data_IF_999054870921
#
_entry.id   IF_999054870921
#
_cell.length_a   1.000
_cell.length_b   1.000
_cell.length_c   1.000
_cell.angle_alpha   90.00
_cell.angle_beta   90.00
_cell.angle_gamma   90.00
#
_symmetry.space_group_name_H-M   'P 1'
#
loop_
_entity.id
_entity.type
_entity.pdbx_description
1 polymer ?
#
# COMPACT_ATOMS: atom_id res chain seq x y z
N UNK A 1 28.83 -10.65 52.43
CA UNK A 1 27.51 -10.90 51.88
C UNK A 1 27.84 -9.81 50.59
N UNK A 2 28.67 -9.81 49.86
CA UNK A 2 28.62 -8.71 48.55
C UNK A 2 28.66 -9.18 47.69
N UNK A 3 28.62 -10.25 46.81
CA UNK A 3 28.98 -10.92 45.65
C UNK A 3 27.40 -10.93 44.29
N UNK A 4 25.79 -10.97 45.38
CA UNK A 4 25.12 -11.21 44.39
C UNK A 4 24.40 -9.97 43.72
N UNK A 5 24.76 -8.88 44.07
CA UNK A 5 24.63 -7.22 42.99
C UNK A 5 24.94 -7.08 41.74
N UNK A 6 26.17 -7.76 41.48
CA UNK A 6 26.67 -7.75 40.27
C UNK A 6 26.06 -8.37 38.83
N UNK A 7 25.58 -9.66 39.56
CA UNK A 7 25.44 -10.69 38.44
C UNK A 7 23.85 -10.24 37.57
N UNK A 8 23.33 -9.27 38.51
CA UNK A 8 21.78 -8.72 37.76
C UNK A 8 21.84 -7.91 37.00
N UNK A 9 22.65 -6.71 36.61
CA UNK A 9 23.45 -6.07 36.13
C UNK A 9 23.39 -6.31 34.46
N UNK A 10 24.68 -7.38 34.47
CA UNK A 10 25.33 -7.93 33.11
C UNK A 10 24.08 -8.35 32.64
N UNK A 11 23.01 -9.23 32.79
CA UNK A 11 21.81 -9.93 32.76
C UNK A 11 21.29 -8.82 32.06
N UNK A 12 20.71 -7.89 32.54
CA UNK A 12 20.10 -6.52 32.21
C UNK A 12 20.03 -6.18 30.60
N UNK A 13 21.64 -5.55 30.60
CA UNK A 13 22.54 -5.17 29.18
C UNK A 13 22.59 -6.24 28.15
N UNK A 14 22.80 -7.39 28.40
CA UNK A 14 22.75 -8.50 27.41
C UNK A 14 21.30 -8.43 26.90
N UNK A 15 20.18 -8.38 27.45
CA UNK A 15 18.72 -8.87 27.20
C UNK A 15 18.23 -7.67 26.05
N UNK A 16 18.78 -6.36 27.09
CA UNK A 16 18.77 -4.85 25.49
C UNK A 16 19.32 -5.08 24.58
N UNK A 17 20.30 -5.58 24.45
CA UNK A 17 21.82 -5.82 23.34
C UNK A 17 20.47 -6.32 22.04
N UNK A 18 20.52 -7.36 22.35
CA UNK A 18 19.94 -8.36 21.52
C UNK A 18 18.58 -7.85 20.95
N UNK A 19 17.82 -7.30 21.96
CA UNK A 19 16.44 -6.40 21.31
C UNK A 19 16.51 -5.60 20.34
N UNK A 20 17.63 -4.59 20.56
CA UNK A 20 18.08 -3.40 19.76
C UNK A 20 18.70 -3.77 18.28
N UNK A 21 19.20 -5.15 18.01
CA UNK A 21 19.54 -5.43 16.88
C UNK A 21 19.03 -6.57 16.08
N UNK A 22 18.18 -7.01 16.63
CA UNK A 22 16.31 -7.58 16.01
C UNK A 22 15.92 -6.38 15.56
N UNK A 23 14.88 -5.63 16.33
CA UNK A 23 14.32 -4.72 15.46
C UNK A 23 15.24 -4.05 14.62
N UNK A 24 16.81 -3.36 14.09
CA UNK A 24 17.44 -3.04 13.38
C UNK A 24 17.63 -3.63 12.45
N UNK A 25 17.77 -5.11 12.33
CA UNK A 25 17.45 -6.18 11.25
C UNK A 25 16.23 -6.32 10.40
N UNK A 26 15.21 -6.18 10.90
CA UNK A 26 13.52 -6.15 10.67
C UNK A 26 13.17 -5.12 9.64
N UNK A 27 13.95 -3.85 10.26
CA UNK A 27 13.82 -2.64 9.40
C UNK A 27 14.23 -2.61 8.17
N UNK A 28 15.33 -3.59 8.01
CA UNK A 28 15.69 -3.13 6.59
C UNK A 28 15.33 -4.48 5.81
N UNK A 29 14.75 -5.09 5.64
CA UNK A 29 13.57 -5.75 4.95
C UNK A 29 12.62 -6.05 4.35
N UNK A 30 12.12 -5.98 3.21
CA UNK A 30 11.30 -5.37 2.71
C UNK A 30 9.75 -6.14 3.39
N UNK A 31 9.01 -5.49 3.52
CA UNK A 31 7.57 -6.11 4.17
C UNK A 31 6.23 -5.92 3.22
N UNK A 32 5.52 -6.54 3.97
CA UNK A 32 3.91 -6.25 3.18
C UNK A 32 3.07 -5.43 4.55
N UNK A 33 2.33 -4.28 4.06
CA UNK A 33 1.15 -3.97 4.76
C UNK A 33 -0.01 -3.88 4.13
N UNK A 34 -0.86 -4.32 5.27
CA UNK A 34 -1.97 -4.51 4.90
C UNK A 34 -2.76 -3.14 5.14
N UNK A 35 -3.33 -2.52 3.82
CA UNK A 35 -3.47 -1.14 3.57
C UNK A 35 -6.01 -1.02 4.18
N UNK A 36 -6.33 -2.17 3.45
CA UNK A 36 -7.20 -2.50 4.08
C UNK A 36 -8.05 -3.67 3.83
N UNK A 37 -8.94 -4.35 4.22
CA UNK A 37 -9.81 -5.29 4.74
C UNK A 37 -11.60 -5.91 3.95
N UNK A 38 -11.85 -4.99 3.40
CA UNK A 38 -13.07 -4.67 3.07
C UNK A 38 -13.29 -5.22 1.35
N UNK A 39 -14.07 -5.59 1.19
CA UNK A 39 -14.17 -5.86 -0.08
C UNK A 39 -14.66 -4.59 -1.26
N UNK A 40 -14.67 -4.37 -2.48
CA UNK A 40 -14.65 -3.33 -3.27
C UNK A 40 -16.01 -2.27 -2.85
N UNK A 41 -16.92 -1.93 -2.36
CA UNK A 41 -17.83 -1.49 -1.52
C UNK A 41 -17.58 -0.75 -0.31
N UNK A 42 -16.27 -1.13 0.13
CA UNK A 42 -15.51 -0.67 1.31
C UNK A 42 -16.90 -1.22 3.14
N UNK A 43 -15.91 -0.41 3.57
CA UNK A 43 -17.28 -0.40 5.09
C UNK A 43 -17.39 0.72 5.90
N UNK A 44 -18.13 1.21 5.83
CA UNK A 44 -20.27 0.96 5.46
C UNK A 44 -20.10 0.76 4.07
N UNK A 45 -21.06 0.58 3.18
CA UNK A 45 -21.22 0.38 1.77
C UNK A 45 -22.44 1.51 1.64
N UNK A 46 -22.16 2.17 0.36
CA UNK A 46 -23.49 3.49 0.25
C UNK A 46 -24.16 2.75 0.68
N UNK A 47 -25.40 3.57 0.99
CA UNK A 47 -26.85 2.91 1.26
C UNK A 47 -27.29 1.84 1.69
N UNK A 48 -26.12 1.49 2.94
CA UNK A 48 -26.70 -0.13 3.67
C UNK A 48 -27.05 0.65 4.94
N UNK A 49 -28.39 0.00 5.15
CA UNK A 49 -28.90 0.86 6.35
C UNK A 49 -28.92 -0.52 7.45
N UNK A 50 -28.48 -1.97 7.12
CA UNK A 50 -28.29 -3.27 7.32
C UNK A 50 -27.43 -3.55 9.03
N UNK A 51 -27.92 -3.68 9.88
CA UNK A 51 -27.63 -4.01 11.11
C UNK A 51 -26.02 -3.96 10.93
N UNK A 52 -25.52 -4.82 10.26
CA UNK A 52 -23.76 -4.89 9.84
C UNK A 52 -22.99 -3.56 9.58
N UNK A 53 -24.01 -2.21 8.99
CA UNK A 53 -23.18 -1.04 8.89
C UNK A 53 -23.68 -0.31 9.67
N UNK A 54 -24.49 -0.46 10.60
CA UNK A 54 -24.93 0.83 11.18
C UNK A 54 -24.33 1.63 12.20
N UNK A 55 -23.75 0.76 12.80
CA UNK A 55 -22.35 1.37 14.04
C UNK A 55 -21.18 2.04 13.14
N UNK A 56 -21.09 1.66 11.99
CA UNK A 56 -19.83 2.25 11.23
C UNK A 56 -20.19 3.34 10.40
N UNK A 57 -21.68 3.39 10.76
CA UNK A 57 -22.25 5.06 10.39
C UNK A 57 -21.83 5.68 11.40
N UNK A 58 -22.08 5.68 12.53
CA UNK A 58 -22.00 6.63 13.79
C UNK A 58 -20.40 6.66 14.17
N UNK A 59 -19.77 5.98 13.52
CA UNK A 59 -18.30 6.31 14.01
C UNK A 59 -16.98 5.67 13.35
N UNK A 60 -16.44 6.66 12.75
CA UNK A 60 -15.33 6.79 11.55
C UNK A 60 -14.35 5.34 12.43
N UNK A 61 -14.23 5.17 13.39
CA UNK A 61 -13.16 4.26 13.85
C UNK A 61 -13.72 2.59 13.70
N UNK A 62 -15.05 2.57 13.49
CA UNK A 62 -15.25 1.25 13.16
C UNK A 62 -15.54 1.01 11.16
N UNK A 63 -14.99 2.06 10.29
CA UNK A 63 -14.70 2.01 9.09
C UNK A 63 -13.82 1.25 8.78
N UNK A 64 -13.95 1.21 7.71
CA UNK A 64 -12.47 -0.36 7.03
C UNK A 64 -12.44 0.40 5.63
N UNK A 65 -11.14 0.02 5.26
CA UNK A 65 -10.64 0.54 3.36
C UNK A 65 -11.07 -0.67 2.85
N UNK A 66 -11.53 -0.53 1.74
CA UNK A 66 -11.19 -1.61 0.54
C UNK A 66 -9.50 -2.59 0.30
N UNK A 67 -9.73 -3.52 0.63
CA UNK A 67 -9.47 -4.47 0.15
C UNK A 67 -7.33 -4.01 -0.19
N UNK A 68 -6.64 -3.70 -0.21
CA UNK A 68 -5.30 -3.53 -0.57
C UNK A 68 -4.31 -3.70 0.65
N UNK A 69 -2.68 -3.78 -0.47
CA UNK A 69 -1.58 -4.38 -0.01
C UNK A 69 -0.44 -3.64 -0.09
N UNK A 70 0.23 -2.80 0.73
CA UNK A 70 1.52 -2.09 0.02
C UNK A 70 2.71 -3.14 0.43
N UNK A 71 4.01 -3.10 -0.52
CA UNK A 71 5.31 -3.58 -0.81
C UNK A 71 6.18 -2.29 -0.04
N UNK A 72 6.64 -2.75 1.06
CA UNK A 72 7.66 -1.48 1.17
C UNK A 72 9.09 -2.09 1.54
N UNK A 73 9.89 -1.33 0.93
CA UNK A 73 11.43 -1.72 0.68
C UNK A 73 11.70 -0.60 1.98
N UNK A 74 12.49 -0.50 2.97
CA UNK A 74 13.14 0.78 3.73
C UNK A 74 14.32 0.17 3.11
N UNK A 75 15.26 0.00 2.89
CA UNK A 75 16.36 0.25 1.75
C UNK A 75 16.57 0.83 1.10
N UNK A 76 15.53 1.49 0.47
CA UNK A 76 15.32 2.21 -0.87
C UNK A 76 14.19 3.48 -0.68
N UNK A 77 13.55 3.08 0.40
CA UNK A 77 12.28 3.98 0.81
C UNK A 77 11.03 4.10 -0.71
N UNK A 78 11.20 2.78 -1.08
CA UNK A 78 10.15 2.82 -2.19
C UNK A 78 8.69 1.75 -2.09
N UNK A 79 7.82 1.82 -2.29
CA UNK A 79 6.37 1.31 -1.90
C UNK A 79 6.36 0.80 -3.29
N UNK A 80 5.21 -0.47 -3.37
CA UNK A 80 4.34 -0.41 -4.30
C UNK A 80 2.94 -1.03 -3.68
N UNK A 81 1.88 -0.30 -4.55
CA UNK A 81 0.36 -0.95 -3.76
C UNK A 81 0.08 -2.05 -5.03
N UNK A 82 -0.77 -2.98 -4.27
CA UNK A 82 -1.71 -3.86 -4.95
C UNK A 82 -2.94 -3.25 -5.01
N UNK A 83 -3.28 -2.82 -6.16
CA UNK A 83 -4.88 -1.91 -6.15
C UNK A 83 -5.11 -0.64 -5.87
N UNK A 84 -6.09 0.01 -7.06
CA UNK A 84 -5.63 1.70 -6.14
C UNK A 84 -7.16 1.74 -5.96
N UNK A 85 -7.73 1.52 -4.83
CA UNK A 85 -9.13 1.63 -4.00
C UNK A 85 -9.73 3.33 -4.18
N UNK A 86 -11.05 2.87 -3.77
CA UNK A 86 -11.40 4.49 -3.44
C UNK A 86 -11.12 5.59 -2.04
N UNK A 87 -10.24 4.12 -1.53
CA UNK A 87 -10.05 4.90 -0.04
C UNK A 87 -8.47 5.39 -0.21
N UNK A 88 -8.07 5.67 -1.84
CA UNK A 88 -6.02 5.68 -2.47
C UNK A 88 -5.63 6.16 -1.13
N UNK A 89 -6.35 7.85 -1.19
CA UNK A 89 -6.29 9.25 -0.59
C UNK A 89 -5.27 8.54 0.85
N UNK A 90 -5.92 8.01 1.66
CA UNK A 90 -6.01 7.22 2.88
C UNK A 90 -4.89 6.38 3.29
N UNK A 91 -4.75 5.00 1.97
CA UNK A 91 -4.09 4.03 2.07
C UNK A 91 -2.71 5.01 1.89
N UNK A 92 -2.34 5.49 0.45
CA UNK A 92 -1.57 6.72 -0.01
C UNK A 92 -0.62 7.46 1.24
N UNK A 93 -1.67 8.08 2.61
CA UNK A 93 -1.21 8.43 3.17
C UNK A 93 -0.56 7.79 4.38
N UNK A 94 -0.83 6.59 4.64
CA UNK A 94 -0.38 5.24 5.86
C UNK A 94 1.20 4.88 4.81
N UNK A 95 1.48 4.65 3.76
CA UNK A 95 2.94 4.66 3.29
C UNK A 95 3.62 5.91 3.42
N UNK A 96 3.63 6.88 3.20
CA UNK A 96 3.86 7.82 3.13
C UNK A 96 4.14 8.98 4.18
N UNK A 97 3.45 8.60 5.12
CA UNK A 97 3.13 8.93 6.70
C UNK A 97 3.95 8.73 7.71
N UNK A 98 3.42 7.12 8.04
CA UNK A 98 3.57 6.10 8.81
C UNK A 98 5.07 5.07 8.35
N UNK A 99 5.11 4.62 7.03
CA UNK A 99 5.96 4.29 6.39
C UNK A 99 7.02 5.03 5.66
N UNK A 100 6.97 6.13 5.57
CA UNK A 100 7.83 7.11 5.17
C UNK A 100 8.43 6.32 3.54
N UNK A 101 7.34 6.33 3.02
CA UNK A 101 8.07 5.63 1.87
C UNK A 101 7.24 6.44 0.22
N UNK A 102 8.10 6.32 -0.78
CA UNK A 102 7.30 7.28 -1.70
C UNK A 102 7.04 5.70 -2.50
N UNK A 103 5.97 6.30 -3.12
CA UNK A 103 5.01 5.30 -3.77
C UNK A 103 5.58 4.94 -5.68
N UNK A 104 6.07 4.20 -5.49
CA UNK A 104 7.22 3.67 -6.98
C UNK A 104 6.24 2.91 -8.38
N UNK A 105 5.12 2.31 -7.96
CA UNK A 105 4.19 1.79 -8.92
C UNK A 105 2.73 1.34 -8.10
N UNK A 106 1.98 0.60 -8.87
CA UNK A 106 1.05 0.18 -8.70
C UNK A 106 0.68 -1.04 -9.28
N UNK A 107 -0.08 -2.31 -8.67
CA UNK A 107 -0.26 -3.31 -9.55
C UNK A 107 -2.03 -4.01 -9.18
N UNK A 108 -2.67 -3.89 -10.65
CA UNK A 108 -3.86 -4.25 -10.35
C UNK A 108 -3.57 -5.39 -10.68
N UNK A 109 -4.75 -5.82 -10.26
CA UNK A 109 -5.66 -7.38 -9.61
C UNK A 109 -6.28 -7.69 -11.03
N UNK A 110 -7.50 -7.18 -10.88
CA UNK A 110 -8.41 -6.85 -11.73
C UNK A 110 -9.53 -6.65 -11.92
N UNK A 111 -10.25 -5.82 -12.97
CA UNK A 111 -10.59 -5.30 -13.04
C UNK A 111 -12.31 -4.57 -12.55
N UNK A 112 -12.39 -4.84 -11.32
CA UNK A 112 -13.43 -4.67 -10.71
C UNK A 112 -13.03 -2.86 -10.25
N UNK A 113 -14.33 -2.33 -10.48
CA UNK A 113 -14.03 -0.99 -10.27
C UNK A 113 -13.26 -0.34 -8.53
N UNK A 114 -13.44 -1.02 -7.74
CA UNK A 114 -12.63 -0.62 -6.40
C UNK A 114 -11.50 -1.08 -6.60
N UNK A 115 -10.97 -1.54 -7.34
CA UNK A 115 -9.35 -1.50 -7.28
C UNK A 115 -8.87 -1.33 -8.39
N UNK A 116 -9.23 -0.08 -9.29
CA UNK A 116 -8.65 0.83 -9.92
C UNK A 116 -9.02 2.17 -9.94
N UNK A 117 -10.11 2.58 -9.50
CA UNK A 117 -10.98 3.62 -9.24
C UNK A 117 -10.12 4.86 -8.58
N UNK A 118 -9.61 4.40 -7.96
CA UNK A 118 -8.24 5.46 -7.41
C UNK A 118 -7.43 5.86 -7.94
N UNK A 119 -6.82 5.18 -8.44
CA UNK A 119 -6.03 6.12 -9.98
C UNK A 119 -6.46 7.20 -10.61
N UNK A 120 -7.53 7.54 -10.30
CA UNK A 120 -7.88 8.95 -10.12
C UNK A 120 -7.56 9.85 -9.28
N UNK A 121 -7.17 9.87 -8.31
CA UNK A 121 -6.07 10.60 -7.42
C UNK A 121 -5.04 11.05 -7.63
N UNK A 122 -4.58 10.31 -8.93
CA UNK A 122 -2.81 10.54 -9.72
C UNK A 122 -3.27 11.68 -10.84
N UNK A 123 -4.32 12.39 -11.18
CA UNK A 123 -4.98 13.01 -12.01
C UNK A 123 -3.82 14.70 -11.33
N UNK A 124 -4.20 15.44 -12.35
CA UNK A 124 -4.23 16.73 -12.23
C UNK A 124 -4.74 17.59 -11.20
N UNK A 125 -5.88 16.97 -10.72
CA UNK A 125 -6.59 18.12 -10.44
C UNK A 125 -6.84 17.56 -8.64
N UNK A 126 -6.19 16.53 -8.08
CA UNK A 126 -5.44 15.75 -6.97
C UNK A 126 -4.20 16.17 -6.76
N UNK A 127 -3.13 15.06 -7.39
CA UNK A 127 -1.52 14.95 -6.90
C UNK A 127 -1.13 15.66 -8.01
N UNK A 128 -1.59 15.67 -9.12
CA UNK A 128 -0.66 15.84 -10.99
C UNK A 128 0.70 15.30 -10.56
N UNK A 129 0.58 13.75 -10.45
CA UNK A 129 1.67 12.52 -10.27
C UNK A 129 2.32 12.48 -12.00
N UNK A 130 3.26 12.36 -11.43
CA UNK A 130 4.51 12.57 -13.16
C UNK A 130 5.18 10.92 -13.03
N UNK A 131 4.57 9.99 -13.98
CA UNK A 131 4.87 8.99 -14.74
C UNK A 131 4.70 7.39 -13.50
N UNK A 132 3.77 7.96 -12.53
CA UNK A 132 3.86 6.51 -11.37
C UNK A 132 3.49 5.47 -12.67
N UNK A 133 4.55 4.33 -12.03
CA UNK A 133 4.54 3.16 -12.85
C UNK A 133 3.01 2.17 -12.70
N UNK A 134 2.29 1.87 -13.33
CA UNK A 134 0.85 1.26 -13.04
C UNK A 134 1.21 -0.15 -14.16
N UNK A 135 0.85 -1.19 -13.24
CA UNK A 135 1.78 -2.58 -13.74
C UNK A 135 -0.01 -3.21 -14.31
N UNK A 136 -0.23 -3.55 -15.63
CA UNK A 136 -1.33 -4.04 -15.49
C UNK A 136 -1.34 -5.59 -16.67
N UNK A 137 -2.40 -6.65 -16.29
CA UNK A 137 -2.62 -7.13 -17.71
C UNK A 137 -2.83 -6.71 -18.94
N UNK A 138 -2.48 -7.31 -20.12
CA UNK A 138 -2.33 -6.47 -21.35
C UNK A 138 -4.10 -5.51 -21.92
N UNK A 139 -5.28 -6.35 -21.71
CA UNK A 139 -6.73 -6.02 -21.63
C UNK A 139 -6.73 -5.25 -20.75
N UNK A 140 -6.52 -5.26 -19.21
CA UNK A 140 -6.26 -3.95 -18.79
C UNK A 140 -5.92 -2.54 -18.98
N UNK A 141 -4.46 -2.97 -19.51
CA UNK A 141 -3.70 -2.00 -20.02
C UNK A 141 -4.62 -1.23 -21.00
N UNK A 142 -4.88 -1.93 -22.34
CA UNK A 142 -5.85 -1.82 -23.18
C UNK A 142 -6.54 -0.59 -22.55
N UNK A 143 -7.58 -1.46 -21.92
CA UNK A 143 -9.07 -0.54 -21.12
C UNK A 143 -8.30 1.00 -20.48
N UNK A 144 -7.61 1.00 -19.91
CA UNK A 144 -7.16 2.13 -19.07
C UNK A 144 -6.96 3.53 -20.39
N UNK A 145 -6.30 2.88 -21.53
CA UNK A 145 -5.89 3.50 -22.82
C UNK A 145 -6.84 4.37 -23.62
N UNK A 146 -7.91 3.44 -23.40
CA UNK A 146 -8.81 3.80 -24.45
C UNK A 146 -10.31 4.55 -24.11
N UNK A 147 -10.30 4.32 -22.73
CA UNK A 147 -11.62 4.80 -22.05
C UNK A 147 -11.31 5.88 -20.84
N UNK A 148 -11.63 7.09 -21.22
CA UNK A 148 -11.83 8.10 -19.97
C UNK A 148 -12.83 7.67 -18.41
N UNK A 149 -12.06 8.20 -17.54
CA UNK A 149 -11.27 9.12 -17.64
C UNK A 149 -9.94 8.64 -17.17
N UNK A 150 -9.93 7.77 -17.73
CA UNK A 150 -8.36 6.90 -17.19
C UNK A 150 -7.61 7.32 -18.35
N UNK A 151 -7.59 7.42 -19.65
CA UNK A 151 -7.01 7.62 -20.81
C UNK A 151 -6.73 9.20 -20.57
N UNK A 152 -7.11 10.12 -19.95
CA UNK A 152 -6.14 11.08 -19.82
C UNK A 152 -5.40 11.38 -18.65
N UNK A 153 -5.18 10.51 -17.40
CA UNK A 153 -3.99 10.37 -16.75
C UNK A 153 -2.66 9.61 -17.56
N UNK A 154 -2.71 8.85 -18.65
CA UNK A 154 -1.71 8.53 -19.62
C UNK A 154 -1.10 9.50 -20.67
N UNK A 155 -2.08 10.29 -21.26
CA UNK A 155 -1.92 11.46 -21.84
C UNK A 155 -1.24 12.34 -21.09
N UNK A 156 -1.52 12.81 -20.24
CA UNK A 156 -1.11 13.46 -19.37
C UNK A 156 0.35 13.36 -18.71
N UNK A 157 0.96 12.13 -18.99
CA UNK A 157 1.81 11.31 -17.86
C UNK A 157 1.68 11.60 -16.39
N UNK A 158 0.38 11.29 -16.16
CA UNK A 158 0.14 11.17 -14.59
C UNK A 158 0.85 9.43 -13.73
N UNK A 159 0.14 8.52 -15.02
CA UNK A 159 0.63 7.35 -14.94
C UNK A 159 1.52 6.65 -16.35
N UNK A 160 2.33 5.74 -16.11
CA UNK A 160 2.73 4.85 -17.42
C UNK A 160 2.22 3.61 -17.22
N UNK A 161 1.51 3.28 -18.18
CA UNK A 161 1.34 1.93 -18.17
C UNK A 161 1.83 0.73 -18.36
N UNK A 162 2.87 0.03 -18.05
CA UNK A 162 3.52 -1.25 -17.93
C UNK A 162 2.65 -2.78 -17.79
N UNK A 163 3.10 -3.61 -19.12
CA UNK A 163 2.15 -4.34 -18.93
C UNK A 163 2.83 -5.48 -18.65
N UNK A 164 2.23 -6.50 -17.79
CA UNK A 164 2.53 -7.82 -17.31
C UNK A 164 2.11 -8.97 -17.87
N UNK A 165 2.29 -10.30 -18.01
CA UNK A 165 2.14 -11.53 -18.18
C UNK A 165 1.98 -12.23 -16.79
N UNK A 166 0.94 -13.32 -17.19
CA UNK A 166 1.36 -14.82 -16.31
C UNK A 166 2.76 -14.96 -16.06
N UNK A 167 2.86 -15.56 -14.91
CA UNK A 167 4.10 -16.23 -14.18
C UNK A 167 5.25 -15.57 -14.57
N UNK A 168 4.89 -14.06 -15.09
CA UNK A 168 6.46 -12.94 -14.84
C UNK A 168 6.58 -12.25 -13.78
N UNK A 169 7.76 -12.74 -13.46
CA UNK A 169 8.63 -11.65 -12.37
C UNK A 169 8.94 -10.42 -12.86
N UNK A 170 8.63 -9.26 -11.85
CA UNK A 170 8.65 -8.03 -12.21
C UNK A 170 9.69 -8.02 -10.91
N UNK A 171 10.86 -7.17 -11.40
CA UNK A 171 12.41 -6.70 -10.27
C UNK A 171 11.43 -5.38 -9.69
N UNK A 172 11.50 -5.33 -8.54
CA UNK A 172 10.69 -4.13 -8.23
C UNK A 172 11.78 -3.10 -7.43
N UNK A 173 12.80 -3.56 -7.20
CA UNK A 173 14.30 -2.92 -6.40
C UNK A 173 15.09 -4.15 -6.41
N UNK A 174 16.59 -3.72 -6.29
CA UNK A 174 17.71 -4.67 -6.47
C UNK A 174 17.44 -5.71 -5.33
N UNK A 175 16.99 -7.00 -5.56
CA UNK A 175 17.33 -8.02 -4.63
C UNK A 175 15.47 -8.17 -4.10
N UNK A 176 14.56 -7.49 -4.52
CA UNK A 176 13.23 -7.43 -4.50
C UNK A 176 12.40 -7.99 -5.62
N UNK A 177 12.40 -9.02 -6.02
CA UNK A 177 11.38 -9.88 -6.95
C UNK A 177 10.07 -10.33 -6.67
#
# INVERSE_FOLDING_TARGET
>A
MRIIFFISLIISVSQKIQSQDNHQYLTKRPYAVVLGTTQDGGYPHAGCEKMCCKDAWLSDSLRKMVASIAIIDPRTGLAWMIDATPDFAKQYHIITKKHKARLAGIFLTHAHIGHYSGLMQLGREVMGAKNVVVYAMPKMKKYLEENGPWNQLVKLNNIKLSPIKDKEEVLLARDLI
#
